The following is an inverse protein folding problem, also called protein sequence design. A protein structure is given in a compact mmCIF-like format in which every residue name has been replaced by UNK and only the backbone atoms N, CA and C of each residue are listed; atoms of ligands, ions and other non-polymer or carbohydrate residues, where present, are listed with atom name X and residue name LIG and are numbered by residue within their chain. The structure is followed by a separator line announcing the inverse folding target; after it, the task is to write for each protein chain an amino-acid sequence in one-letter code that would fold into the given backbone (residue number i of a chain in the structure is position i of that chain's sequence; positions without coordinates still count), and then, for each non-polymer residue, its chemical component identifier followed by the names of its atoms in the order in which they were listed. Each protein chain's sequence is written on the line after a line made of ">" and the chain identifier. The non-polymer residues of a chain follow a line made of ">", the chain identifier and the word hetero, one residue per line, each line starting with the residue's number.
data_IF_102779297554
#
_entry.id   IF_102779297554
#
_cell.length_a   1.000
_cell.length_b   1.000
_cell.length_c   1.000
_cell.angle_alpha   90.00
_cell.angle_beta   90.00
_cell.angle_gamma   90.00
#
_symmetry.space_group_name_H-M   'P 1'
#
loop_
_entity.id
_entity.type
_entity.pdbx_description
1 polymer ?
#
# COMPACT_ATOMS: atom_id res chain seq x y z
N UNK A 1 -29.42 -15.99 -23.67
CA UNK A 1 -29.03 -14.94 -23.29
C UNK A 1 -27.65 -14.56 -23.30
N UNK A 2 -27.71 -12.88 -24.08
CA UNK A 2 -26.47 -12.41 -24.25
C UNK A 2 -25.47 -12.08 -23.38
N UNK A 3 -24.13 -12.89 -23.28
CA UNK A 3 -23.23 -12.37 -22.47
C UNK A 3 -22.81 -11.16 -22.58
N UNK A 4 -22.68 -10.08 -22.22
CA UNK A 4 -21.98 -8.81 -22.18
C UNK A 4 -20.52 -9.05 -21.98
N UNK A 5 -19.78 -9.61 -23.26
CA UNK A 5 -18.49 -8.82 -22.79
C UNK A 5 -17.97 -7.34 -22.16
N UNK A 6 -17.08 -7.40 -20.76
CA UNK A 6 -16.65 -6.63 -20.65
C UNK A 6 -15.47 -6.67 -20.91
N UNK A 7 -15.40 -5.04 -21.57
CA UNK A 7 -13.90 -5.21 -22.11
C UNK A 7 -13.09 -4.96 -21.10
N UNK A 8 -11.57 -5.84 -20.82
CA UNK A 8 -10.84 -5.77 -19.94
C UNK A 8 -10.01 -4.69 -19.89
N UNK A 9 -10.40 -3.83 -18.75
CA UNK A 9 -9.34 -2.22 -19.21
C UNK A 9 -8.31 -2.57 -18.39
N UNK A 10 -6.63 -2.26 -18.86
CA UNK A 10 -5.49 -2.73 -18.59
C UNK A 10 -5.37 -1.93 -17.22
N UNK A 11 -5.83 -0.71 -16.95
CA UNK A 11 -5.39 -0.40 -15.83
C UNK A 11 -6.02 -0.67 -14.53
N UNK A 12 -4.78 -0.57 -13.62
CA UNK A 12 -4.59 -1.27 -12.15
C UNK A 12 -5.66 0.03 -11.26
N UNK A 13 -6.42 -0.25 -10.86
CA UNK A 13 -7.30 0.44 -9.92
C UNK A 13 -7.92 -0.13 -8.39
N UNK A 14 -7.83 0.24 -7.56
CA UNK A 14 -8.77 -0.26 -6.79
C UNK A 14 -10.23 -0.50 -6.63
N UNK A 15 -10.74 -1.78 -6.25
CA UNK A 15 -12.04 -2.40 -6.13
C UNK A 15 -12.95 -0.98 -6.06
N UNK A 16 -14.34 -0.73 -6.97
CA UNK A 16 -14.89 0.25 -6.44
C UNK A 16 -15.53 0.07 -5.06
N UNK A 17 -15.62 -1.08 -4.49
CA UNK A 17 -15.97 -0.84 -3.25
C UNK A 17 -15.05 -0.38 -2.30
N UNK A 18 -13.92 -0.30 -2.24
CA UNK A 18 -13.24 0.49 -1.22
C UNK A 18 -12.77 2.49 -1.56
N UNK A 19 -13.00 2.51 -2.93
CA UNK A 19 -13.47 3.53 -3.67
C UNK A 19 -14.72 4.41 -2.90
N UNK A 20 -15.37 3.73 -2.50
CA UNK A 20 -16.97 3.95 -2.99
C UNK A 20 -16.92 4.22 -1.16
N UNK A 21 -16.34 3.56 -0.44
CA UNK A 21 -16.27 3.61 1.50
C UNK A 21 -16.09 5.74 1.68
N UNK A 22 -16.78 5.80 2.70
CA UNK A 22 -16.39 6.59 3.92
C UNK A 22 -14.90 6.37 3.86
N UNK A 23 -14.73 7.77 4.68
CA UNK A 23 -12.97 7.84 5.19
C UNK A 23 -13.29 7.21 6.06
N UNK A 24 -13.80 7.11 7.23
CA UNK A 24 -13.56 5.64 8.54
C UNK A 24 -13.73 4.81 8.05
N UNK A 25 -14.67 4.37 7.47
CA UNK A 25 -14.69 2.95 6.86
C UNK A 25 -13.27 2.71 6.26
N UNK A 26 -13.28 3.38 4.85
CA UNK A 26 -11.85 2.74 4.54
C UNK A 26 -10.80 3.25 5.64
N UNK A 27 -10.50 4.01 6.23
CA UNK A 27 -9.77 3.44 7.26
C UNK A 27 -9.30 2.18 8.16
N UNK A 28 -10.75 2.24 8.34
CA UNK A 28 -10.88 0.97 9.16
C UNK A 28 -10.53 -0.32 8.40
N UNK A 29 -11.00 -0.18 7.03
CA UNK A 29 -10.66 -1.24 6.25
C UNK A 29 -9.05 -1.79 6.42
N UNK A 30 -8.52 -0.58 5.88
CA UNK A 30 -6.59 -0.34 5.64
C UNK A 30 -6.12 -1.24 7.08
N UNK A 31 -6.78 -0.60 8.38
CA UNK A 31 -6.68 -1.23 9.70
C UNK A 31 -6.86 -2.76 9.62
N UNK A 32 -7.68 -3.11 9.05
CA UNK A 32 -8.00 -4.79 9.08
C UNK A 32 -7.20 -5.54 7.87
N UNK A 33 -7.25 -4.64 6.65
CA UNK A 33 -6.23 -5.40 5.56
C UNK A 33 -4.48 -5.51 6.59
N UNK A 34 -4.28 -4.15 6.94
CA UNK A 34 -2.72 -4.19 7.17
C UNK A 34 -2.60 -5.50 8.78
N UNK A 35 -3.15 -5.56 9.17
CA UNK A 35 -3.02 -6.28 10.36
C UNK A 35 -2.52 -7.67 10.42
N UNK A 36 -2.73 -8.35 9.58
CA UNK A 36 -1.81 -9.42 9.31
C UNK A 36 -0.54 -9.76 9.09
N UNK A 37 0.32 -8.02 8.77
CA UNK A 37 1.89 -8.29 8.49
C UNK A 37 2.29 -7.47 9.70
N UNK A 38 1.57 -7.62 10.74
CA UNK A 38 2.88 -7.07 12.11
C UNK A 38 2.02 -8.01 13.27
N UNK A 39 2.97 -7.87 14.22
CA UNK A 39 3.38 -8.81 15.53
C UNK A 39 1.68 -8.08 16.31
N UNK A 40 0.95 -9.27 16.69
CA UNK A 40 -0.44 -8.87 17.59
C UNK A 40 0.00 -7.86 18.70
N UNK A 41 1.04 -7.68 19.44
CA UNK A 41 1.13 -6.17 20.16
C UNK A 41 1.43 -5.68 19.74
N UNK A 42 2.16 -5.11 18.54
CA UNK A 42 2.22 -4.00 17.79
C UNK A 42 0.83 -3.29 16.75
N UNK A 43 -0.17 -2.07 17.04
CA UNK A 43 -0.81 -1.42 15.99
C UNK A 43 -0.22 -1.29 15.23
N UNK A 44 -1.22 -0.79 14.23
CA UNK A 44 -1.01 0.26 13.20
C UNK A 44 -0.36 1.51 13.54
N UNK A 45 0.92 1.75 13.04
CA UNK A 45 1.22 3.35 13.46
C UNK A 45 0.23 4.42 12.73
N UNK A 46 -0.26 5.41 13.01
CA UNK A 46 -1.15 6.51 12.45
C UNK A 46 -0.75 6.85 11.19
N UNK A 47 0.73 7.21 10.58
CA UNK A 47 1.30 7.61 9.97
C UNK A 47 1.33 6.71 8.47
N UNK A 48 1.66 5.40 8.84
CA UNK A 48 1.23 4.29 7.88
C UNK A 48 -0.08 4.37 6.98
N UNK A 49 -0.89 4.44 8.22
CA UNK A 49 -2.63 4.38 7.57
C UNK A 49 -2.82 5.70 7.53
N UNK A 50 -2.78 6.44 7.79
CA UNK A 50 -2.98 7.86 7.27
C UNK A 50 -2.11 8.20 5.74
N UNK A 51 -1.03 7.63 5.43
CA UNK A 51 -0.44 7.41 4.11
C UNK A 51 -1.26 6.63 3.03
N UNK A 52 -1.18 5.24 3.46
CA UNK A 52 -2.37 4.79 2.18
C UNK A 52 -3.54 4.72 2.24
N UNK A 53 -4.29 5.45 3.62
CA UNK A 53 -5.53 6.25 2.95
C UNK A 53 -5.64 7.47 2.16
N UNK A 54 -4.65 8.58 2.11
CA UNK A 54 -4.61 9.70 1.25
C UNK A 54 -4.27 9.08 0.06
N UNK A 55 -3.30 7.91 -0.51
CA UNK A 55 -2.58 7.46 -1.38
C UNK A 55 -4.25 6.46 -1.99
N UNK A 56 -5.11 6.04 -1.50
CA UNK A 56 -6.19 5.40 -1.80
C UNK A 56 -7.22 6.64 -2.01
N UNK A 57 -7.05 8.04 -2.03
CA UNK A 57 -8.21 9.10 -2.27
C UNK A 57 -6.94 10.08 -3.34
N UNK A 58 -6.31 9.48 -4.24
CA UNK A 58 -5.59 9.76 -4.90
C UNK A 58 -4.73 11.38 -4.56
N UNK A 59 -4.49 11.47 -3.17
CA UNK A 59 -3.91 12.73 -2.71
C UNK A 59 -2.33 13.09 -2.62
N UNK A 60 -1.74 14.12 -2.80
CA UNK A 60 -0.05 13.93 -2.80
C UNK A 60 -0.08 14.64 -1.29
N UNK A 61 0.85 13.75 -0.83
CA UNK A 61 0.56 13.74 0.50
C UNK A 61 2.29 13.64 0.91
N UNK A 62 2.67 14.89 1.54
CA UNK A 62 4.06 15.40 2.32
C UNK A 62 3.92 14.41 3.97
N UNK A 63 4.74 13.91 4.44
CA UNK A 63 5.01 13.48 5.76
C UNK A 63 6.53 13.80 6.12
N UNK A 64 5.86 14.72 7.31
CA UNK A 64 7.18 14.86 8.42
C UNK A 64 7.08 13.73 9.39
N UNK A 65 8.25 12.94 9.26
CA UNK A 65 8.32 11.92 10.28
C UNK A 65 9.51 11.34 10.68
N UNK A 66 9.98 11.26 11.56
CA UNK A 66 11.45 10.60 11.94
C UNK A 66 11.94 9.02 11.51
N UNK A 67 13.23 8.95 12.21
CA UNK A 67 13.09 7.28 11.84
C UNK A 67 12.42 6.28 12.88
N UNK A 68 12.42 5.01 12.58
CA UNK A 68 11.35 4.44 13.27
C UNK A 68 9.91 4.59 13.68
N UNK A 69 9.74 5.90 12.48
CA UNK A 69 8.01 6.16 12.31
C UNK A 69 7.25 4.96 11.63
N UNK A 70 7.87 3.89 10.84
CA UNK A 70 7.56 2.60 9.63
C UNK A 70 7.03 3.23 8.77
N UNK A 71 7.49 4.36 8.50
CA UNK A 71 7.26 5.42 6.86
C UNK A 71 7.59 4.33 5.55
N UNK A 72 8.55 3.57 5.85
CA UNK A 72 8.96 2.65 4.90
C UNK A 72 7.76 1.91 4.48
N UNK A 73 6.67 1.51 5.03
CA UNK A 73 5.59 0.05 5.20
C UNK A 73 4.27 0.87 4.77
N UNK A 74 4.47 2.22 3.87
CA UNK A 74 3.26 2.62 3.87
C UNK A 74 2.69 2.24 2.92
N UNK A 75 3.67 2.39 1.68
CA UNK A 75 3.90 1.44 0.29
C UNK A 75 3.51 0.24 0.26
N UNK A 76 3.60 -0.64 1.11
CA UNK A 76 3.29 -1.98 1.23
C UNK A 76 1.90 -2.05 1.56
N UNK A 77 1.61 -0.88 2.28
CA UNK A 77 -0.19 -1.24 3.11
C UNK A 77 -0.72 -0.89 1.81
N UNK A 78 -0.35 0.28 1.11
CA UNK A 78 -0.91 0.62 -0.01
C UNK A 78 -0.99 -0.33 -1.32
N UNK A 79 -0.26 -0.89 -1.46
CA UNK A 79 -0.13 -1.97 -2.20
C UNK A 79 -1.28 -3.38 -2.36
N UNK A 80 -1.35 -3.79 -0.47
CA UNK A 80 -2.32 -4.83 -0.58
C UNK A 80 -3.64 -3.99 -1.06
N UNK A 81 -4.22 -2.81 -1.25
CA UNK A 81 -5.47 -2.55 -1.53
C UNK A 81 -5.88 -3.23 -2.94
N UNK A 82 -4.79 -3.08 -3.39
CA UNK A 82 -5.32 -3.84 -4.65
C UNK A 82 -6.18 -4.98 -4.81
N UNK A 83 -6.56 -5.29 -5.67
CA UNK A 83 -7.13 -6.82 -6.35
C UNK A 83 -5.84 -7.81 -6.48
N UNK A 84 -5.30 -9.08 -5.97
CA UNK A 84 -4.04 -9.57 -6.48
C UNK A 84 -3.62 -10.27 -7.50
N UNK A 85 -4.70 -10.32 -7.88
CA UNK A 85 -4.50 -10.38 -9.42
C UNK A 85 -3.84 -9.36 -10.75
N UNK A 86 -4.02 -8.21 -10.10
CA UNK A 86 -3.75 -6.88 -10.92
C UNK A 86 -2.28 -6.45 -11.01
N UNK A 87 -1.48 -7.35 -10.35
CA UNK A 87 -0.36 -6.89 -9.96
C UNK A 87 0.53 -5.52 -10.28
N UNK A 88 -0.19 -4.39 -9.44
CA UNK A 88 -0.03 -3.19 -9.03
C UNK A 88 1.62 -2.45 -9.25
N UNK A 89 2.42 -1.77 -9.77
CA UNK A 89 3.47 -1.29 -9.34
C UNK A 89 3.66 -0.05 -8.19
N UNK A 90 3.94 -0.19 -7.20
CA UNK A 90 4.74 1.02 -6.95
C UNK A 90 6.27 1.37 -6.48
N UNK A 91 6.63 2.57 -6.88
CA UNK A 91 7.82 3.07 -6.99
C UNK A 91 8.18 3.91 -6.21
N UNK A 92 9.54 3.43 -5.02
CA UNK A 92 9.87 4.12 -4.18
C UNK A 92 11.20 4.62 -4.39
N UNK A 93 11.26 5.35 -3.91
CA UNK A 93 12.74 6.26 -4.60
C UNK A 93 13.30 6.72 -2.91
N UNK A 94 14.43 5.84 -3.35
CA UNK A 94 15.34 5.78 -1.67
C UNK A 94 17.25 6.74 -2.34
N UNK A 95 17.46 7.49 -0.90
CA UNK A 95 18.24 8.36 -1.72
C UNK A 95 19.61 7.84 -1.39
N UNK A 96 19.38 6.40 -0.80
CA UNK A 96 20.92 5.39 -0.11
C UNK A 96 20.54 4.52 -0.65
N UNK A 97 20.87 3.68 -0.77
CA UNK A 97 21.11 2.19 -1.29
C UNK A 97 20.71 1.27 0.01
N UNK A 98 21.78 1.23 0.65
CA UNK A 98 21.21 0.51 2.22
C UNK A 98 20.37 0.72 2.59
N UNK A 99 19.23 1.84 2.34
CA UNK A 99 18.15 2.02 3.24
C UNK A 99 16.79 1.25 2.27
N UNK A 100 16.95 1.26 0.92
CA UNK A 100 16.18 0.33 0.14
C UNK A 100 16.34 -1.18 1.00
N UNK A 101 17.72 -1.86 0.77
CA UNK A 101 18.31 -3.07 1.17
C UNK A 101 17.17 -3.32 2.34
N UNK A 102 17.17 -2.34 3.31
CA UNK A 102 16.47 -2.25 4.85
C UNK A 102 15.19 -2.57 4.59
N UNK A 103 14.76 -1.89 3.38
CA UNK A 103 13.42 -2.03 3.48
C UNK A 103 12.46 -3.11 2.30
N UNK A 104 13.76 -3.87 2.00
CA UNK A 104 13.62 -5.26 0.89
C UNK A 104 12.82 -6.49 2.12
N UNK A 105 14.44 -6.33 3.05
CA UNK A 105 14.12 -6.96 3.87
C UNK A 105 13.52 -7.10 5.05
N UNK A 106 12.91 -5.85 5.59
CA UNK A 106 11.70 -5.57 6.38
C UNK A 106 10.55 -6.53 5.86
N UNK A 107 10.08 -6.66 4.23
CA UNK A 107 8.97 -7.05 4.07
C UNK A 107 9.00 -8.34 2.91
N UNK A 108 9.89 -8.96 3.52
CA UNK A 108 10.07 -10.42 3.58
C UNK A 108 10.27 -10.75 2.23
N UNK A 109 10.89 -9.63 1.55
CA UNK A 109 11.71 -10.09 0.23
C UNK A 109 11.09 -10.46 -1.33
N UNK A 110 10.35 -11.69 -0.85
CA UNK A 110 9.64 -12.36 -1.96
C UNK A 110 8.86 -12.04 -2.93
N UNK A 111 7.93 -10.96 -2.75
CA UNK A 111 6.91 -10.13 -3.55
C UNK A 111 7.71 -8.76 -4.01
N UNK A 112 9.02 -8.20 -3.58
CA UNK A 112 9.43 -6.85 -3.73
C UNK A 112 10.55 -7.09 -4.29
N UNK A 113 11.29 -6.34 -5.92
CA UNK A 113 12.09 -6.29 -7.03
C UNK A 113 12.48 -5.05 -6.10
N UNK A 114 14.16 -5.28 -6.07
CA UNK A 114 14.49 -4.21 -5.75
C UNK A 114 15.51 -4.01 -7.18
N UNK A 115 14.72 -2.74 -7.74
CA UNK A 115 15.86 -1.89 -8.98
C UNK A 115 17.17 -1.06 -8.70
N UNK A 116 18.37 -1.63 -8.13
CA UNK A 116 19.20 -0.77 -7.96
C UNK A 116 19.67 -0.12 -9.16
N UNK A 117 20.17 1.29 -9.18
CA UNK A 117 20.95 1.92 -10.09
C UNK A 117 22.51 1.88 -10.98
#
# INVERSE_FOLDING_TARGET
>A
MPQKNIKKTSKVTLTMKLLAMNDADLKQAIIADARPCYPADQPSKPVRIEGAFNLARCQHTFVRAGTGSGKSRVAEVYCHLFAKTKNPVVLVLNPLDALGDNQVQEKGGDNWVYAAK
#
